data_IF_571571384836
#
_entry.id   IF_571571384836
#
_cell.length_a   1.000
_cell.length_b   1.000
_cell.length_c   1.000
_cell.angle_alpha   90.00
_cell.angle_beta   90.00
_cell.angle_gamma   90.00
#
_symmetry.space_group_name_H-M   'P 1'
#
loop_
_entity.id
_entity.type
_entity.pdbx_description
1 polymer ?
#
# COMPACT_ATOMS: atom_id res chain seq x y z
N UNK A 1 -18.70 10.76 -1.45
CA UNK A 1 -17.83 9.75 -2.24
C UNK A 1 -17.29 8.54 -1.30
N UNK A 2 -17.41 7.37 -1.69
CA UNK A 2 -17.29 6.36 -1.50
C UNK A 2 -15.76 5.91 -1.26
N UNK A 3 -14.72 6.06 0.06
CA UNK A 3 -13.33 5.68 -0.23
C UNK A 3 -13.33 4.20 0.84
N UNK A 4 -12.07 3.87 0.63
CA UNK A 4 -11.67 2.54 0.74
C UNK A 4 -9.82 2.77 1.56
N UNK A 5 -10.18 2.12 2.68
CA UNK A 5 -8.20 1.76 2.62
C UNK A 5 -8.01 0.84 2.24
N UNK A 6 -6.97 0.60 2.11
CA UNK A 6 -5.94 -0.64 1.58
C UNK A 6 -4.88 -0.74 2.28
N UNK A 7 -4.11 -1.74 2.82
CA UNK A 7 -3.05 -1.16 3.37
C UNK A 7 -2.09 -2.52 3.72
N UNK A 8 -0.71 -2.72 3.46
CA UNK A 8 0.29 -3.99 4.22
C UNK A 8 0.92 -3.53 5.45
N UNK A 9 1.49 -4.26 6.05
CA UNK A 9 2.22 -3.92 7.54
C UNK A 9 2.62 -5.63 7.85
N UNK A 10 4.16 -5.20 8.10
CA UNK A 10 4.71 -6.05 8.64
C UNK A 10 5.17 -6.17 10.28
N UNK A 11 5.90 -4.94 10.52
CA UNK A 11 5.96 -4.38 11.93
C UNK A 11 4.60 -3.69 12.70
N UNK A 12 3.81 -3.36 11.99
CA UNK A 12 2.57 -2.67 12.53
C UNK A 12 2.30 -1.28 12.65
N UNK A 13 3.74 -0.56 11.65
CA UNK A 13 3.42 0.88 11.84
C UNK A 13 2.91 0.87 10.90
N UNK A 14 2.44 1.15 9.74
CA UNK A 14 1.88 1.22 8.67
C UNK A 14 0.21 0.95 9.35
N UNK A 15 -0.24 -0.48 9.77
CA UNK A 15 -1.27 -0.79 10.66
C UNK A 15 -1.50 0.53 11.54
N UNK A 16 -0.87 0.81 12.31
CA UNK A 16 -1.06 1.73 13.06
C UNK A 16 -1.50 2.95 12.80
N UNK A 17 -0.60 3.73 11.87
CA UNK A 17 -1.09 5.09 10.92
C UNK A 17 -2.56 4.19 10.63
N UNK A 18 -3.03 3.58 10.13
CA UNK A 18 -4.15 3.73 9.42
C UNK A 18 -5.15 3.30 10.48
N UNK A 19 -4.96 2.84 11.49
CA UNK A 19 -5.92 2.78 12.47
C UNK A 19 -6.74 4.04 12.92
N UNK A 20 -5.27 4.97 13.46
CA UNK A 20 -4.89 6.45 14.06
C UNK A 20 -6.17 6.93 13.13
N UNK A 21 -5.59 7.19 11.94
CA UNK A 21 -6.74 7.93 11.06
C UNK A 21 -7.88 7.74 11.38
N UNK A 22 -8.21 6.32 11.01
CA UNK A 22 -9.39 5.97 10.21
C UNK A 22 -10.48 5.97 11.71
N UNK A 23 -10.32 6.44 13.00
CA UNK A 23 -10.64 6.74 14.03
C UNK A 23 -11.46 7.84 13.74
N UNK A 24 -10.82 8.90 12.50
CA UNK A 24 -11.91 10.30 12.04
C UNK A 24 -12.48 10.07 11.19
N UNK A 25 -12.33 8.43 10.49
CA UNK A 25 -12.90 8.60 8.85
C UNK A 25 -14.23 7.38 9.01
N UNK A 26 -13.49 6.49 9.81
CA UNK A 26 -14.46 5.58 9.67
C UNK A 26 -14.79 4.43 8.51
N UNK A 27 -13.77 4.70 7.53
CA UNK A 27 -14.28 3.94 6.58
C UNK A 27 -13.65 2.72 6.72
N UNK A 28 -14.43 1.67 5.33
CA UNK A 28 -13.70 0.49 5.57
C UNK A 28 -12.70 0.16 5.09
N UNK A 29 -11.49 -0.99 5.77
CA UNK A 29 -10.67 -1.20 5.73
C UNK A 29 -10.30 -2.53 5.05
N UNK A 30 -9.06 -2.61 4.19
CA UNK A 30 -8.49 -4.13 4.03
C UNK A 30 -7.22 -4.05 3.66
N UNK A 31 -6.98 -5.28 4.82
CA UNK A 31 -5.53 -5.63 4.84
C UNK A 31 -4.93 -6.20 3.60
N UNK A 32 -4.03 -6.44 2.95
CA UNK A 32 -3.15 -6.72 2.16
C UNK A 32 -1.89 -7.84 2.88
N UNK A 33 -2.87 -9.20 2.58
CA UNK A 33 -1.81 -9.96 2.98
C UNK A 33 -1.08 -11.18 2.29
N UNK A 34 -0.05 -11.30 2.74
CA UNK A 34 1.56 -12.63 1.67
C UNK A 34 0.07 -13.61 2.27
N UNK A 35 -0.07 -14.92 1.34
CA UNK A 35 -0.89 -15.92 1.16
C UNK A 35 0.11 -16.74 2.63
N UNK A 36 1.42 -17.01 1.94
CA UNK A 36 2.24 -17.32 2.93
C UNK A 36 2.58 -16.28 3.70
N UNK A 37 2.62 -16.01 5.34
CA UNK A 37 3.10 -14.83 5.91
C UNK A 37 4.89 -14.88 5.98
N UNK A 38 5.25 -13.69 5.97
CA UNK A 38 6.96 -13.62 6.11
C UNK A 38 7.42 -13.76 7.54
N UNK A 39 8.08 -14.79 7.45
CA UNK A 39 8.97 -14.77 8.62
C UNK A 39 8.91 -14.03 9.42
N UNK A 40 8.68 -13.88 10.93
CA UNK A 40 8.65 -12.69 12.07
C UNK A 40 9.97 -12.47 12.28
N UNK A 41 11.02 -13.22 11.86
CA UNK A 41 12.47 -12.83 12.18
C UNK A 41 13.00 -11.92 11.45
N UNK A 42 13.29 -10.39 11.40
CA UNK A 42 13.80 -9.57 10.61
C UNK A 42 14.41 -9.76 9.47
N UNK A 43 15.82 -10.70 9.80
CA UNK A 43 16.63 -10.73 9.36
C UNK A 43 15.99 -11.64 7.60
N UNK A 44 15.20 -12.58 8.08
CA UNK A 44 14.90 -13.72 7.07
C UNK A 44 14.12 -12.98 6.15
N UNK A 45 12.93 -12.27 6.95
CA UNK A 45 11.96 -11.53 6.15
C UNK A 45 12.57 -10.47 5.81
N UNK A 46 13.25 -9.44 5.72
CA UNK A 46 13.96 -8.43 5.08
C UNK A 46 15.04 -8.62 3.83
N UNK A 47 15.97 -9.67 4.22
CA UNK A 47 17.20 -10.27 3.45
C UNK A 47 17.18 -11.39 2.50
N UNK A 48 15.95 -11.92 3.31
CA UNK A 48 15.70 -13.69 2.21
C UNK A 48 14.49 -13.24 1.54
N UNK A 49 13.30 -13.17 2.40
CA UNK A 49 11.75 -13.48 1.00
C UNK A 49 11.92 -12.07 0.91
N UNK A 50 11.87 -10.77 1.47
CA UNK A 50 11.35 -9.62 0.23
C UNK A 50 12.57 -9.34 -0.40
N UNK A 51 14.07 -9.17 -0.15
CA UNK A 51 14.93 -9.29 -1.05
C UNK A 51 14.76 -9.67 -2.50
N UNK A 52 14.28 -11.41 -2.21
CA UNK A 52 14.52 -12.16 -3.06
C UNK A 52 13.03 -11.59 -4.33
N UNK A 53 11.97 -11.08 -3.76
CA UNK A 53 10.44 -10.63 -4.29
C UNK A 53 11.46 -9.87 -4.78
N UNK A 54 11.78 -8.82 -4.77
CA UNK A 54 12.12 -7.13 -5.38
C UNK A 54 13.06 -7.27 -6.33
N UNK A 55 14.31 -8.46 -6.07
CA UNK A 55 15.34 -8.74 -7.20
C UNK A 55 14.99 -9.25 -8.24
N UNK A 56 13.95 -10.07 -8.09
CA UNK A 56 13.32 -10.91 -8.89
C UNK A 56 12.30 -10.53 -9.99
N UNK A 57 11.32 -9.68 -9.07
CA UNK A 57 10.37 -9.26 -9.65
C UNK A 57 9.13 -9.83 -9.53
N UNK A 58 8.95 -10.94 -8.17
CA UNK A 58 7.90 -11.81 -8.11
C UNK A 58 6.64 -10.59 -6.92
N UNK A 59 6.13 -11.22 -7.64
CA UNK A 59 4.35 -10.74 -7.04
C UNK A 59 3.66 -11.98 -6.16
N UNK A 60 4.20 -12.38 -4.60
CA UNK A 60 3.77 -13.09 -4.22
C UNK A 60 2.31 -13.42 -4.20
N UNK A 61 1.68 -14.58 -3.76
CA UNK A 61 0.25 -14.59 -3.90
C UNK A 61 -0.31 -14.55 -2.58
N UNK A 62 -1.20 -13.77 -2.61
CA UNK A 62 -1.57 -13.02 -1.36
C UNK A 62 -3.16 -13.42 -0.82
N UNK A 63 -3.64 -13.58 0.40
CA UNK A 63 -5.25 -13.76 1.07
C UNK A 63 -6.31 -13.45 0.10
N UNK A 64 -7.28 -14.05 -0.11
CA UNK A 64 -8.91 -13.44 -0.94
C UNK A 64 -8.73 -12.31 -0.49
N UNK A 65 -9.41 -11.25 -1.18
CA UNK A 65 -9.73 -9.95 -0.63
C UNK A 65 -11.44 -10.33 -1.14
N UNK A 66 -12.29 -10.48 -0.21
CA UNK A 66 -13.96 -10.75 -0.72
C UNK A 66 -14.03 -8.89 -0.55
N UNK A 67 -13.67 -8.28 -1.61
CA UNK A 67 -14.29 -6.51 -1.63
C UNK A 67 -14.56 -6.38 -2.94
N UNK A 68 -15.96 -5.89 -3.37
CA UNK A 68 -16.03 -5.43 -4.57
C UNK A 68 -15.63 -3.68 -4.58
N UNK A 69 -14.25 -3.73 -5.16
CA UNK A 69 -13.70 -2.47 -5.38
C UNK A 69 -14.29 -1.62 -6.54
N UNK A 70 -14.95 -1.68 -6.88
CA UNK A 70 -15.57 -0.63 -7.79
C UNK A 70 -17.11 0.09 -7.50
N UNK A 71 -16.85 -0.89 -6.70
CA UNK A 71 -18.66 -0.15 -5.30
C UNK A 71 -17.90 1.24 -5.13
N UNK A 72 -16.74 1.44 -4.77
CA UNK A 72 -15.72 2.69 -4.10
C UNK A 72 -14.92 3.62 -5.02
N UNK A 73 -15.24 4.77 -4.92
CA UNK A 73 -14.63 5.70 -5.74
C UNK A 73 -12.95 6.15 -5.59
N UNK A 74 -12.77 5.94 -4.61
CA UNK A 74 -11.12 5.95 -4.46
C UNK A 74 -10.77 5.07 -3.17
N UNK A 75 -9.58 4.43 -3.40
CA UNK A 75 -8.59 3.80 -2.79
C UNK A 75 -7.75 4.51 -1.98
N UNK A 76 -7.44 4.27 -0.91
CA UNK A 76 -6.57 4.93 -0.18
C UNK A 76 -5.50 3.76 0.37
N UNK A 77 -4.26 3.83 -0.57
CA UNK A 77 -3.41 2.47 -0.25
C UNK A 77 -1.68 2.89 0.49
N UNK A 78 -2.05 2.24 1.35
CA UNK A 78 -1.27 2.48 2.29
C UNK A 78 0.00 1.46 2.61
N UNK A 79 1.44 1.63 2.32
CA UNK A 79 2.16 0.80 2.40
C UNK A 79 4.27 1.34 3.50
N UNK A 80 4.40 0.64 3.70
CA UNK A 80 6.16 0.79 4.11
C UNK A 80 6.41 0.74 2.67
N UNK A 81 7.95 1.23 3.11
CA UNK A 81 8.76 1.07 2.09
C UNK A 81 9.59 -0.08 2.37
N UNK A 82 9.74 -1.27 1.23
CA UNK A 82 10.75 -2.09 1.34
C UNK A 82 11.93 -2.82 0.84
N UNK A 83 13.01 -2.28 0.06
CA UNK A 83 14.17 -2.13 -0.43
C UNK A 83 13.62 -1.04 -1.62
N UNK A 84 13.38 0.22 -1.32
CA UNK A 84 13.35 1.36 -2.36
C UNK A 84 12.09 1.27 -2.85
N UNK A 85 11.03 0.77 -2.91
CA UNK A 85 9.76 0.54 -3.25
C UNK A 85 8.46 -0.13 -2.62
N UNK A 86 7.49 -0.28 -3.11
CA UNK A 86 6.47 -1.37 -2.41
C UNK A 86 7.02 -2.15 -2.07
N UNK A 87 6.24 -3.02 -0.80
CA UNK A 87 6.16 -4.61 -0.54
C UNK A 87 5.58 -5.17 -1.78
N UNK A 88 5.98 -6.17 -2.50
CA UNK A 88 5.90 -6.92 -2.86
C UNK A 88 4.27 -7.51 -3.09
N UNK A 89 3.59 -8.20 -1.84
CA UNK A 89 1.89 -8.57 -1.76
C UNK A 89 1.43 -7.16 -2.58
N UNK A 90 1.49 -5.70 -2.51
CA UNK A 90 1.03 -4.74 -2.88
C UNK A 90 1.50 -4.59 -4.27
N UNK A 91 2.27 -5.25 -5.03
CA UNK A 91 2.23 -5.41 -6.50
C UNK A 91 1.28 -6.33 -7.32
N UNK A 92 1.05 -7.47 -6.27
CA UNK A 92 -0.04 -8.34 -6.54
C UNK A 92 -1.40 -8.03 -6.38
N UNK A 93 -1.80 -7.36 -5.63
CA UNK A 93 -3.26 -6.27 -5.23
C UNK A 93 -3.54 -5.58 -6.37
N UNK A 94 -2.38 -4.43 -6.85
CA UNK A 94 -2.66 -4.04 -8.41
C UNK A 94 -2.95 -4.61 -9.32
N UNK A 95 -1.81 -5.95 -9.30
CA UNK A 95 -2.67 -6.91 -10.81
C UNK A 95 -4.30 -7.21 -10.98
N UNK A 96 -4.46 -7.58 -9.50
CA UNK A 96 -6.44 -8.22 -9.16
C UNK A 96 -7.19 -6.85 -9.59
N UNK A 97 -6.68 -5.86 -9.38
CA UNK A 97 -7.52 -4.61 -9.36
C UNK A 97 -8.01 -4.92 -11.09
N UNK A 98 -7.23 -5.24 -12.48
CA UNK A 98 -7.17 -5.27 -13.38
C UNK A 98 -7.89 -3.61 -14.28
N UNK A 99 -9.05 -3.57 -13.87
CA UNK A 99 -9.49 -2.39 -14.59
C UNK A 99 -10.45 -1.40 -13.24
N UNK A 100 -10.09 -1.36 -12.77
CA UNK A 100 -11.01 -0.66 -11.32
C UNK A 100 -10.69 1.16 -11.87
N UNK A 101 -12.21 1.28 -11.84
CA UNK A 101 -12.76 2.34 -12.18
C UNK A 101 -12.42 3.94 -11.46
N UNK A 102 -11.83 3.31 -9.82
CA UNK A 102 -11.60 4.62 -9.37
C UNK A 102 -10.41 5.29 -9.08
N UNK A 103 -10.01 6.26 -8.03
CA UNK A 103 -8.60 6.88 -8.07
C UNK A 103 -7.72 6.15 -7.15
N UNK A 104 -6.52 5.61 -7.11
CA UNK A 104 -6.03 5.07 -5.97
C UNK A 104 -4.79 5.89 -5.60
N UNK A 105 -5.12 6.54 -4.49
CA UNK A 105 -4.30 7.85 -3.65
C UNK A 105 -2.90 6.73 -2.66
N UNK A 106 -2.13 7.54 -2.86
CA UNK A 106 -0.57 6.03 -2.42
C UNK A 106 0.09 7.21 -1.15
N UNK A 107 -0.08 6.24 -0.33
CA UNK A 107 0.63 7.10 1.14
C UNK A 107 1.92 6.03 1.36
N UNK A 108 2.95 5.99 1.69
CA UNK A 108 4.12 5.59 2.27
C UNK A 108 5.08 6.13 3.17
N UNK A 109 5.14 5.12 3.82
CA UNK A 109 6.23 5.06 5.26
C UNK A 109 7.86 4.65 5.26
N UNK A 110 8.55 5.42 6.07
CA UNK A 110 10.22 4.48 5.59
C UNK A 110 10.80 5.25 7.12
N UNK A 111 11.97 4.29 7.50
CA UNK A 111 12.51 5.28 8.51
C UNK A 111 13.57 5.88 7.85
N UNK A 112 13.91 5.67 6.18
CA UNK A 112 15.12 6.99 5.52
C UNK A 112 13.80 8.01 5.12
N UNK A 113 14.16 8.99 5.30
CA UNK A 113 13.24 10.41 4.77
C UNK A 113 13.43 10.40 3.27
N UNK A 114 14.13 9.66 2.29
CA UNK A 114 14.40 9.69 0.96
C UNK A 114 13.19 9.96 -0.14
N UNK A 115 12.83 11.12 -0.89
CA UNK A 115 11.77 11.38 -1.55
C UNK A 115 11.80 10.44 -2.75
N UNK A 116 13.16 9.49 -3.14
CA UNK A 116 13.02 8.81 -4.35
C UNK A 116 12.58 7.74 -4.13
N UNK A 117 12.31 7.19 -2.59
CA UNK A 117 11.06 5.84 -2.04
C UNK A 117 9.87 6.00 -2.59
N UNK A 118 9.59 7.46 -2.55
CA UNK A 118 7.85 7.50 -3.00
C UNK A 118 7.91 7.67 -4.95
N UNK A 119 8.96 8.24 -5.57
CA UNK A 119 9.42 8.34 -6.48
C UNK A 119 8.93 6.83 -7.64
N UNK A 120 10.02 5.77 -7.30
CA UNK A 120 10.38 4.35 -7.29
C UNK A 120 8.83 3.78 -7.34
N UNK A 121 8.25 3.79 -5.89
CA UNK A 121 6.95 3.33 -5.53
C UNK A 121 5.66 3.79 -7.02
N UNK A 122 5.57 4.93 -7.16
CA UNK A 122 4.62 5.59 -8.24
C UNK A 122 5.01 5.29 -9.25
N UNK A 123 5.91 5.06 -9.45
CA UNK A 123 6.35 4.62 -11.25
C UNK A 123 6.36 2.79 -11.46
N UNK A 124 6.56 2.16 -10.40
CA UNK A 124 6.58 0.78 -10.20
C UNK A 124 4.75 0.64 -10.22
N UNK A 125 4.24 1.38 -9.65
CA UNK A 125 2.61 0.81 -9.43
C UNK A 125 2.10 1.25 -10.95
N UNK A 126 2.69 2.40 -11.42
CA UNK A 126 1.91 2.69 -12.66
C UNK A 126 2.40 2.07 -14.00
N UNK A 127 3.34 0.82 -13.72
CA UNK A 127 3.89 0.26 -14.35
C UNK A 127 3.09 -0.85 -14.46
N UNK A 128 2.77 -1.56 -13.63
CA UNK A 128 2.18 -3.12 -13.37
C UNK A 128 0.70 -2.93 -13.77
N UNK A 129 -0.08 -1.21 -13.52
CA UNK A 129 -1.38 -1.46 -14.48
C UNK A 129 -1.65 0.25 -15.12
N UNK A 130 -1.56 0.19 -16.05
CA UNK A 130 -1.59 1.46 -16.70
C UNK A 130 -3.14 2.28 -17.08
N UNK A 131 -4.27 0.96 -16.60
CA UNK A 131 -5.39 1.69 -16.82
C UNK A 131 -5.88 2.21 -15.48
N UNK A 132 -4.82 2.32 -14.09
CA UNK A 132 -5.70 2.62 -12.98
C UNK A 132 -5.22 4.13 -12.57
N UNK A 133 -6.13 5.35 -12.51
CA UNK A 133 -5.67 6.31 -12.13
C UNK A 133 -4.44 6.41 -10.58
N UNK A 134 -3.24 6.21 -10.23
CA UNK A 134 -2.67 6.12 -9.38
C UNK A 134 -2.34 7.87 -9.26
N UNK A 135 -2.53 7.97 -7.90
CA UNK A 135 -1.99 10.04 -7.63
C UNK A 135 -1.63 9.92 -6.21
N UNK A 136 -0.40 10.72 -6.28
CA UNK A 136 0.27 10.83 -5.15
C UNK A 136 -0.03 11.47 -4.02
N UNK A 137 -0.62 10.71 -2.64
CA UNK A 137 -0.55 11.13 -2.15
C UNK A 137 0.63 11.80 -0.56
N UNK A 138 0.93 11.10 0.33
CA UNK A 138 2.00 11.42 1.60
C UNK A 138 3.07 11.09 1.51
N UNK A 139 4.36 11.03 1.76
CA UNK A 139 5.69 10.17 1.87
C UNK A 139 5.77 10.92 3.50
N UNK A 140 6.27 9.62 3.90
CA UNK A 140 6.37 9.45 6.32
C UNK A 140 6.03 11.26 6.30
N UNK A 141 4.88 11.57 6.86
CA UNK A 141 4.11 12.16 7.30
C UNK A 141 3.19 12.21 8.47
N UNK A 142 2.56 13.05 9.25
CA UNK A 142 2.11 12.95 10.42
C UNK A 142 0.38 12.18 9.91
N UNK A 143 -0.05 11.71 11.20
CA UNK A 143 -1.64 11.07 11.03
C UNK A 143 -2.53 12.44 10.82
N UNK A 144 -1.98 13.69 11.64
CA UNK A 144 -2.35 15.38 11.13
C UNK A 144 -2.60 15.70 9.76
N UNK A 145 -1.62 15.29 9.43
CA UNK A 145 -1.26 15.60 7.58
C UNK A 145 -1.91 14.71 7.17
N UNK A 146 -2.13 13.75 7.16
CA UNK A 146 -2.87 12.21 6.37
C UNK A 146 -4.25 13.38 6.24
N UNK A 147 -4.88 13.11 7.92
CA UNK A 147 -6.21 13.76 8.25
C UNK A 147 -6.81 14.74 7.08
N UNK A 148 -5.65 15.90 6.93
CA UNK A 148 -6.32 17.22 6.30
C UNK A 148 -6.06 16.69 5.03
N UNK A 149 -4.91 16.31 4.20
CA UNK A 149 -4.97 15.80 2.96
C UNK A 149 -6.52 14.65 2.46
N UNK A 150 -6.67 13.95 3.01
CA UNK A 150 -7.65 13.02 2.90
C UNK A 150 -9.06 13.74 3.14
N UNK A 151 -9.49 15.11 4.02
CA UNK A 151 -10.87 15.56 4.10
C UNK A 151 -10.91 16.33 2.64
N UNK A 152 -9.69 16.77 2.09
CA UNK A 152 -9.79 17.40 0.38
C UNK A 152 -9.45 16.15 -0.58
N UNK A 153 -10.36 15.20 -0.46
CA UNK A 153 -9.97 14.00 -1.44
C UNK A 153 -11.88 14.06 -1.79
#
# INVERSE_FOLDING_TARGET
>A
MKNLIVYFSWSNNTKNLVEDLNTEFKYDVVRVEREKPYSRDYNTCAYVEAKEEVEKHIHPAIKKLNVDFNSYDNTLLFFPIWWYTFPMPIGTFVEELKDYKGNIYVFANSYTNDPKYMENSMRDLRSINKNINFVEGLFNKSTKNHIDFIKKI
#
